data_IF_037380922615
#
_entry.id   IF_037380922615
#
_cell.length_a   1.000
_cell.length_b   1.000
_cell.length_c   1.000
_cell.angle_alpha   90.00
_cell.angle_beta   90.00
_cell.angle_gamma   90.00
#
_symmetry.space_group_name_H-M   'P 1'
#
loop_
_entity.id
_entity.type
_entity.pdbx_description
1 polymer ?
#
# COMPACT_ATOMS: atom_id res chain seq x y z
N UNK A 1 9.38 -49.47 12.49
CA UNK A 1 8.40 -49.09 11.85
C UNK A 1 8.06 -47.53 11.96
N UNK A 2 8.89 -46.77 11.51
CA UNK A 2 9.31 -45.41 11.50
C UNK A 2 8.55 -44.20 11.05
N UNK A 3 7.60 -44.00 12.01
CA UNK A 3 7.10 -42.37 11.53
C UNK A 3 7.13 -40.78 12.42
N UNK A 4 7.70 -40.57 11.20
CA UNK A 4 8.49 -39.43 10.99
C UNK A 4 7.19 -38.49 10.92
N UNK A 5 6.71 -37.65 12.53
CA UNK A 5 5.98 -36.49 12.14
C UNK A 5 6.46 -35.29 11.53
N UNK A 6 6.85 -34.90 10.24
CA UNK A 6 7.38 -33.69 10.07
C UNK A 6 6.17 -32.89 10.44
N UNK A 7 6.61 -31.85 11.55
CA UNK A 7 6.18 -30.80 11.98
C UNK A 7 6.44 -29.83 11.20
N UNK A 8 5.58 -29.47 9.57
CA UNK A 8 5.56 -28.68 8.77
C UNK A 8 5.23 -27.43 9.48
N UNK A 9 5.89 -26.83 10.53
CA UNK A 9 5.41 -25.07 10.78
C UNK A 9 5.38 -24.27 9.47
N UNK A 10 4.22 -23.78 9.06
CA UNK A 10 3.79 -22.93 8.11
C UNK A 10 4.02 -21.91 8.73
N UNK A 11 5.37 -21.35 8.17
CA UNK A 11 5.48 -19.98 8.18
C UNK A 11 4.35 -18.62 7.62
N UNK A 12 3.46 -18.93 8.15
CA UNK A 12 2.14 -18.00 8.06
C UNK A 12 2.15 -16.56 8.49
N UNK A 13 3.27 -16.11 9.06
CA UNK A 13 3.99 -15.03 9.84
C UNK A 13 4.73 -14.19 8.47
N UNK A 14 4.28 -13.09 8.62
CA UNK A 14 5.33 -11.83 8.25
C UNK A 14 5.09 -11.50 6.53
N UNK A 15 4.01 -12.07 5.62
CA UNK A 15 3.63 -11.80 4.39
C UNK A 15 4.33 -10.55 3.86
N UNK A 16 3.88 -9.25 5.07
CA UNK A 16 3.85 -8.04 4.46
C UNK A 16 4.64 -6.92 5.60
N UNK A 17 5.48 -8.05 6.42
CA UNK A 17 6.14 -6.95 7.10
C UNK A 17 7.40 -6.23 7.12
N UNK A 18 7.91 -6.50 5.85
CA UNK A 18 8.99 -5.69 5.14
C UNK A 18 8.43 -4.52 4.80
N UNK A 19 7.28 -4.18 4.53
CA UNK A 19 6.39 -3.16 3.71
C UNK A 19 6.02 -1.94 5.04
N UNK A 20 6.19 -2.59 6.48
CA UNK A 20 5.62 -1.37 7.41
C UNK A 20 6.88 -0.39 7.19
N UNK A 21 6.38 0.86 7.72
CA UNK A 21 6.58 2.21 7.85
C UNK A 21 6.42 2.83 6.35
N UNK A 22 6.89 4.22 6.65
CA UNK A 22 6.71 5.10 5.82
C UNK A 22 7.00 5.03 3.92
N UNK A 23 6.54 5.36 2.74
CA UNK A 23 7.05 5.46 1.63
C UNK A 23 6.58 6.35 1.14
N UNK A 24 7.11 6.56 0.21
CA UNK A 24 6.97 8.39 -0.83
C UNK A 24 7.68 8.60 -1.53
N UNK A 25 7.15 8.92 -2.96
CA UNK A 25 7.83 9.37 -4.15
C UNK A 25 6.68 10.78 -5.04
N UNK A 26 7.12 11.50 -5.75
CA UNK A 26 6.95 12.57 -6.05
C UNK A 26 5.94 12.05 -7.55
N UNK A 27 5.15 12.57 -7.87
CA UNK A 27 4.21 12.42 -9.12
C UNK A 27 4.54 13.84 -9.83
N UNK A 28 5.06 12.95 -11.24
CA UNK A 28 5.49 14.52 -12.37
C UNK A 28 5.05 15.78 -12.10
N UNK A 29 3.66 15.90 -11.65
CA UNK A 29 2.60 16.59 -11.60
C UNK A 29 2.95 17.32 -10.31
N UNK A 30 4.22 17.44 -9.18
CA UNK A 30 4.19 17.91 -8.57
C UNK A 30 3.32 17.95 -7.22
N UNK A 31 2.85 16.82 -6.99
CA UNK A 31 2.10 15.69 -5.62
C UNK A 31 2.82 14.74 -5.25
N UNK A 32 3.28 14.84 -4.18
CA UNK A 32 4.15 14.12 -3.03
C UNK A 32 3.05 12.78 -2.62
N UNK A 33 3.06 11.42 -2.74
CA UNK A 33 2.64 10.87 -2.63
C UNK A 33 2.76 10.07 -1.18
N UNK A 34 2.21 9.75 0.23
CA UNK A 34 3.07 8.81 1.15
C UNK A 34 2.07 7.98 1.70
N UNK A 35 2.45 6.65 1.67
CA UNK A 35 1.78 5.83 2.11
C UNK A 35 2.36 5.44 3.71
N UNK A 36 1.67 5.12 4.93
CA UNK A 36 2.09 4.65 6.07
C UNK A 36 1.14 3.54 6.11
N UNK A 37 2.33 2.09 6.58
CA UNK A 37 1.80 0.86 6.41
C UNK A 37 2.36 0.77 8.19
N UNK A 38 0.54 0.89 8.52
CA UNK A 38 0.30 0.27 10.34
C UNK A 38 0.22 -1.24 10.04
N UNK A 39 0.80 -1.31 11.77
CA UNK A 39 0.72 -2.93 12.22
C UNK A 39 -0.66 -4.27 11.84
N UNK A 40 -1.00 -5.30 11.82
CA UNK A 40 -1.88 -5.54 11.61
C UNK A 40 -3.52 -6.03 12.52
N UNK A 41 -3.99 -5.57 11.90
CA UNK A 41 -5.59 -5.65 12.30
C UNK A 41 -6.19 -7.18 11.46
N UNK A 42 -5.80 -8.15 12.13
CA UNK A 42 -6.88 -9.56 11.71
C UNK A 42 -6.17 -10.01 10.30
N UNK A 43 -4.98 -10.30 9.90
CA UNK A 43 -4.21 -10.38 8.96
C UNK A 43 -4.41 -9.67 7.69
N UNK A 44 -3.91 -8.08 8.15
CA UNK A 44 -4.44 -7.42 7.05
C UNK A 44 -3.55 -6.42 7.82
N UNK A 45 -2.62 -5.59 7.00
CA UNK A 45 -1.83 -4.19 7.37
C UNK A 45 -3.03 -2.92 7.29
N UNK A 46 -2.94 -1.87 8.33
CA UNK A 46 -3.94 -1.11 8.16
C UNK A 46 -3.36 0.30 7.42
N UNK A 47 -3.44 0.89 6.72
CA UNK A 47 -2.76 2.34 6.50
C UNK A 47 -3.20 3.48 6.03
N UNK A 48 -2.46 4.24 5.71
CA UNK A 48 -2.75 5.99 5.67
C UNK A 48 -2.54 6.38 4.40
N UNK A 49 -3.20 6.58 3.54
CA UNK A 49 -2.63 7.43 1.76
C UNK A 49 -2.60 8.88 2.50
N UNK A 50 -1.54 9.66 2.16
CA UNK A 50 -1.34 11.45 2.01
C UNK A 50 -0.99 12.04 0.66
N UNK A 51 -1.80 12.29 -0.01
CA UNK A 51 -1.49 13.27 -1.04
C UNK A 51 -1.34 14.57 -0.68
N UNK A 52 -0.45 15.38 -1.15
CA UNK A 52 0.24 16.37 -1.16
C UNK A 52 0.86 17.51 -1.85
N UNK A 53 0.14 18.49 -2.88
CA UNK A 53 0.79 19.09 -3.39
C UNK A 53 0.35 21.00 -3.32
N UNK A 54 0.49 21.92 -4.38
CA UNK A 54 0.18 23.13 -4.39
C UNK A 54 -1.56 23.45 -3.81
N UNK A 55 -1.96 22.53 -4.88
CA UNK A 55 -3.65 22.24 -4.98
C UNK A 55 -4.39 21.07 -4.20
N UNK A 56 -3.81 20.48 -3.77
CA UNK A 56 -4.43 18.90 -3.98
C UNK A 56 -3.64 18.79 -2.26
N UNK A 57 -4.46 18.50 -1.60
CA UNK A 57 -4.46 17.67 0.24
C UNK A 57 -5.32 16.61 0.41
N UNK A 58 -5.13 15.62 0.40
CA UNK A 58 -5.96 14.54 0.99
C UNK A 58 -5.28 13.51 1.41
N UNK A 59 -6.18 13.09 2.65
CA UNK A 59 -5.76 11.99 3.85
C UNK A 59 -6.71 11.04 3.02
N UNK A 60 -6.10 9.69 3.12
CA UNK A 60 -7.38 8.47 2.95
C UNK A 60 -6.84 6.97 3.63
N UNK A 61 -8.03 6.17 4.48
CA UNK A 61 -7.51 5.04 5.22
C UNK A 61 -7.41 4.28 4.14
N UNK A 62 -6.93 2.96 4.29
CA UNK A 62 -6.93 2.20 3.52
C UNK A 62 -6.32 0.86 4.18
N UNK A 63 -6.52 -0.11 3.73
CA UNK A 63 -5.66 -1.68 3.96
C UNK A 63 -4.97 -2.40 3.18
N UNK A 64 -3.85 -3.51 3.36
CA UNK A 64 -3.16 -3.91 2.64
C UNK A 64 -3.22 -5.34 3.29
N UNK A 65 -2.66 -5.67 1.77
CA UNK A 65 -2.26 -7.51 1.86
C UNK A 65 -1.18 -7.79 0.87
N UNK A 66 -0.24 -8.84 0.91
CA UNK A 66 0.31 -9.12 0.01
C UNK A 66 1.54 -10.40 0.22
N UNK A 67 2.85 -9.95 -0.44
CA UNK A 67 4.00 -10.66 0.10
C UNK A 67 5.12 -9.96 -0.27
N UNK A 68 6.21 -10.46 0.16
CA UNK A 68 7.28 -9.69 0.16
C UNK A 68 7.76 -8.81 -0.59
N UNK A 69 7.73 -9.06 -2.09
CA UNK A 69 7.46 -8.26 -3.03
C UNK A 69 6.76 -7.29 -3.66
N UNK A 70 5.29 -7.84 -3.42
CA UNK A 70 4.01 -6.93 -3.63
C UNK A 70 3.23 -6.72 -2.50
N UNK A 71 2.69 -5.33 -2.18
CA UNK A 71 2.02 -4.84 -1.34
C UNK A 71 0.92 -4.20 -2.10
N UNK A 72 -0.70 -5.14 -2.08
CA UNK A 72 -1.83 -4.46 -3.20
C UNK A 72 -2.21 -3.85 -1.56
N UNK A 73 -2.95 -2.66 -2.06
CA UNK A 73 -3.58 -1.47 -1.37
C UNK A 73 -4.78 -1.47 -1.71
N UNK A 74 -5.59 -1.42 -0.55
CA UNK A 74 -7.07 -1.30 -0.84
C UNK A 74 -7.97 0.28 -0.25
N UNK A 75 -8.92 0.91 -0.72
CA UNK A 75 -8.99 2.03 -0.24
C UNK A 75 -10.14 1.72 0.75
N UNK A 76 -10.19 2.33 1.84
CA UNK A 76 -11.75 1.87 2.76
C UNK A 76 -12.14 3.36 2.52
N UNK A 77 -12.00 4.80 3.41
CA UNK A 77 -12.79 5.95 3.32
C UNK A 77 -11.27 6.84 3.16
N UNK A 78 -12.29 8.20 2.75
CA UNK A 78 -11.45 9.43 2.70
C UNK A 78 -11.88 10.16 4.21
N UNK A 79 -10.77 10.45 4.65
CA UNK A 79 -10.94 10.89 6.34
C UNK A 79 -11.15 12.52 5.75
N UNK A 80 -10.14 13.16 5.23
CA UNK A 80 -9.97 14.66 5.17
C UNK A 80 -9.24 14.61 3.76
N UNK A 81 -9.64 15.99 3.13
CA UNK A 81 -8.99 16.88 2.33
C UNK A 81 -9.90 17.61 1.22
N UNK A 82 -9.38 18.09 0.08
CA UNK A 82 -9.43 18.77 -1.11
C UNK A 82 -9.05 18.21 -2.43
N UNK A 83 -10.01 17.99 -3.86
CA UNK A 83 -9.75 17.37 -4.85
C UNK A 83 -9.08 16.00 -5.37
N UNK A 84 -9.82 15.62 -4.02
CA UNK A 84 -9.88 13.89 -4.20
C UNK A 84 -10.96 13.37 -4.88
N UNK A 85 -10.62 12.94 -6.12
CA UNK A 85 -11.65 11.99 -7.05
C UNK A 85 -12.48 10.81 -6.51
N UNK A 86 -12.91 10.99 -4.83
CA UNK A 86 -13.35 9.80 -4.53
C UNK A 86 -14.95 9.11 -4.88
N UNK A 87 -15.53 10.30 -5.84
CA UNK A 87 -16.65 9.36 -6.96
C UNK A 87 -15.75 8.73 -8.15
N UNK A 88 -15.20 7.99 -8.32
CA UNK A 88 -14.24 7.06 -9.27
C UNK A 88 -14.01 6.07 -8.86
N UNK A 89 -13.89 5.82 -7.10
CA UNK A 89 -13.44 5.11 -6.47
C UNK A 89 -14.51 3.58 -6.04
N UNK A 90 -14.07 2.57 -6.84
CA UNK A 90 -14.95 1.54 -6.61
C UNK A 90 -13.87 1.27 -4.89
N UNK A 91 -15.06 0.64 -4.20
CA UNK A 91 -14.35 -0.24 -3.13
C UNK A 91 -14.33 -1.86 -3.23
N UNK A 92 -13.04 -2.37 -2.33
CA UNK A 92 -12.94 -2.71 -2.38
C UNK A 92 -12.16 -3.46 -3.74
N UNK A 93 -12.01 -2.94 -4.91
CA UNK A 93 -11.23 -2.82 -5.76
C UNK A 93 -9.73 -2.20 -5.54
N UNK A 94 -8.81 -2.93 -6.08
CA UNK A 94 -7.68 -2.55 -5.96
C UNK A 94 -7.23 -1.09 -6.18
N UNK A 95 -6.69 -0.78 -5.09
CA UNK A 95 -6.25 0.98 -5.43
C UNK A 95 -4.96 1.60 -6.32
N UNK A 96 -4.28 0.63 -5.59
CA UNK A 96 -3.05 1.19 -5.60
C UNK A 96 -1.88 -0.51 -5.15
N UNK A 97 -1.28 -0.37 -6.13
CA UNK A 97 0.09 -1.60 -5.62
C UNK A 97 1.47 -0.69 -5.53
N UNK A 98 2.46 -1.08 -4.42
CA UNK A 98 3.81 -1.05 -4.65
C UNK A 98 4.27 -2.39 -4.95
N UNK A 99 5.84 -2.44 -5.50
CA UNK A 99 6.32 -3.63 -6.12
C UNK A 99 8.17 -3.43 -5.97
N UNK A 100 8.84 -4.32 -5.30
CA UNK A 100 10.22 -4.03 -5.53
C UNK A 100 10.85 -4.97 -6.51
N UNK A 101 11.08 -3.99 -7.44
CA UNK A 101 11.90 -4.66 -8.59
C UNK A 101 13.24 -4.51 -8.32
N UNK A 102 14.53 -4.91 -8.55
CA UNK A 102 15.38 -5.21 -8.84
C UNK A 102 16.17 -3.83 -7.66
N UNK A 103 15.71 -4.13 -6.09
CA UNK A 103 15.94 -3.17 -5.20
C UNK A 103 15.07 -1.74 -5.31
N UNK A 104 14.39 -1.50 -6.12
CA UNK A 104 13.44 -0.21 -6.32
C UNK A 104 12.11 -0.53 -5.56
N UNK A 105 11.52 0.05 -5.13
CA UNK A 105 10.37 0.29 -4.95
C UNK A 105 9.31 1.47 -5.72
N UNK A 106 8.36 0.87 -6.40
CA UNK A 106 7.58 1.49 -7.07
C UNK A 106 5.80 1.29 -6.76
N UNK A 107 5.10 2.56 -6.98
CA UNK A 107 4.13 2.87 -6.39
C UNK A 107 3.10 3.04 -8.00
N UNK A 108 2.00 1.86 -7.78
CA UNK A 108 0.97 1.79 -9.46
C UNK A 108 -0.21 2.02 -8.89
N UNK A 109 -1.06 3.21 -9.44
CA UNK A 109 -2.42 3.78 -9.02
C UNK A 109 -3.34 2.25 -10.40
N UNK A 110 -4.18 1.75 -10.08
CA UNK A 110 -5.15 1.12 -10.66
C UNK A 110 -6.61 1.40 -10.86
N UNK A 111 -7.05 2.77 -10.26
CA UNK A 111 -8.73 3.12 -10.50
C UNK A 111 -8.40 4.72 -11.00
N UNK A 112 -7.98 5.60 -10.12
CA UNK A 112 -8.12 7.06 -10.03
C UNK A 112 -7.45 7.36 -11.28
N UNK A 113 -6.27 6.70 -10.87
CA UNK A 113 -4.90 7.92 -11.91
C UNK A 113 -4.11 6.99 -13.13
N UNK A 114 -3.52 7.03 -13.93
CA UNK A 114 -3.07 6.07 -14.96
C UNK A 114 -1.17 6.64 -14.45
N UNK A 115 -0.34 5.81 -14.24
CA UNK A 115 1.06 6.15 -14.01
C UNK A 115 1.63 5.27 -12.62
N UNK A 116 3.25 5.08 -12.75
CA UNK A 116 3.87 4.61 -12.02
C UNK A 116 4.54 5.71 -11.46
N UNK A 117 4.76 5.69 -9.94
CA UNK A 117 6.03 6.59 -9.38
C UNK A 117 6.89 5.58 -8.71
N UNK A 118 8.39 6.33 -8.45
CA UNK A 118 9.71 5.65 -7.68
C UNK A 118 9.20 6.23 -6.43
N UNK A 119 9.21 5.20 -5.33
CA UNK A 119 9.24 5.02 -4.26
C UNK A 119 10.19 4.59 -2.78
N UNK A 120 10.58 5.93 -1.87
CA UNK A 120 11.49 5.07 -0.94
C UNK A 120 10.47 4.67 0.16
N UNK A 121 11.60 4.39 1.14
CA UNK A 121 11.23 3.81 2.14
C UNK A 121 12.00 5.61 3.24
N UNK A 122 10.87 6.24 4.14
CA UNK A 122 11.57 7.05 4.65
C UNK A 122 11.97 6.75 5.93
#
# INVERSE_FOLDING_TARGET
MALLFAVSSLLGFQQTDGWMGKWSGEHPEGVTYTIQVNDKYRGMNLCEIHAEGIQTFYTLECWATGDANTLKVYYRSTKEGAFYAGNRVKLNDLFVVLRREKGKVSWQWQQIFDGKIAVRKM
#
